data_IF_414326722353
#
_entry.id   IF_414326722353
#
_cell.length_a   1.000
_cell.length_b   1.000
_cell.length_c   1.000
_cell.angle_alpha   90.00
_cell.angle_beta   90.00
_cell.angle_gamma   90.00
#
_symmetry.space_group_name_H-M   'P 1'
#
loop_
_entity.id
_entity.type
_entity.pdbx_description
1 polymer ?
#
# COMPACT_ATOMS: atom_id res chain seq x y z
N UNK A 1 -2.31 -10.30 -12.51
CA UNK A 1 -3.44 -9.58 -13.88
C UNK A 1 -4.17 -9.63 -13.31
N UNK A 2 -5.08 -9.01 -13.60
CA UNK A 2 -6.58 -9.00 -13.06
C UNK A 2 -7.55 -8.54 -14.37
N UNK A 3 -8.17 -9.43 -14.57
CA UNK A 3 -9.12 -10.28 -15.71
C UNK A 3 -10.24 -8.86 -15.30
N UNK A 4 -11.26 -8.57 -16.45
CA UNK A 4 -12.29 -8.27 -16.58
C UNK A 4 -12.44 -6.49 -15.46
N UNK A 5 -10.86 -6.27 -15.07
CA UNK A 5 -11.22 -4.85 -14.57
C UNK A 5 -11.13 -3.72 -15.30
N UNK A 6 -12.39 -3.03 -14.43
CA UNK A 6 -12.98 -1.76 -15.38
C UNK A 6 -12.55 -0.70 -15.26
N UNK A 7 -12.03 -0.80 -13.74
CA UNK A 7 -11.50 0.64 -12.92
C UNK A 7 -10.27 0.18 -11.40
N UNK A 8 -9.51 0.99 -11.57
CA UNK A 8 -8.86 1.17 -10.57
C UNK A 8 -8.89 2.35 -9.18
N UNK A 9 -9.10 2.70 -8.89
CA UNK A 9 -9.12 3.71 -7.62
C UNK A 9 -8.27 3.61 -6.38
N UNK A 10 -7.47 5.03 -6.04
CA UNK A 10 -6.99 4.35 -4.78
C UNK A 10 -8.00 5.32 -3.72
N UNK A 11 -8.58 4.14 -2.97
CA UNK A 11 -9.61 4.65 -2.20
C UNK A 11 -9.09 5.92 -0.78
N UNK A 12 -7.88 5.12 -0.47
CA UNK A 12 -7.19 6.65 0.35
C UNK A 12 -5.79 5.49 1.48
N UNK A 13 -5.43 6.24 1.88
CA UNK A 13 -4.52 5.74 2.97
C UNK A 13 -4.64 6.20 4.24
N UNK A 14 -4.45 5.42 5.19
CA UNK A 14 -4.60 5.39 6.93
C UNK A 14 -3.32 4.75 7.41
N UNK A 15 -3.57 5.44 8.65
CA UNK A 15 -2.44 4.85 9.52
C UNK A 15 -1.13 5.17 9.23
N UNK A 16 -1.01 6.20 8.24
CA UNK A 16 0.31 6.60 8.06
C UNK A 16 1.30 7.37 8.72
N UNK A 17 2.48 6.69 9.24
CA UNK A 17 3.76 7.34 10.20
C UNK A 17 4.75 7.67 9.43
N UNK A 18 5.31 8.89 9.24
CA UNK A 18 6.68 9.15 9.00
C UNK A 18 7.35 8.83 10.30
N UNK A 19 8.78 8.05 10.50
CA UNK A 19 9.41 7.56 10.94
C UNK A 19 10.81 9.01 11.05
N UNK A 20 11.59 8.84 10.01
CA UNK A 20 12.92 9.25 10.01
C UNK A 20 13.02 10.24 8.44
N UNK A 21 13.34 10.98 8.40
CA UNK A 21 13.72 11.26 7.11
C UNK A 21 15.25 10.73 6.47
N UNK A 22 14.45 10.64 4.51
CA UNK A 22 15.86 9.76 4.37
C UNK A 22 17.19 10.48 3.81
N UNK A 23 18.23 9.73 3.91
CA UNK A 23 19.50 10.85 4.08
C UNK A 23 19.86 10.53 2.12
N UNK A 24 20.54 11.74 1.88
CA UNK A 24 20.80 11.55 0.12
C UNK A 24 21.87 10.25 0.37
N UNK A 25 22.18 9.42 -0.43
CA UNK A 25 22.95 8.33 -0.09
C UNK A 25 22.52 6.96 0.28
N UNK A 26 21.53 6.89 0.98
CA UNK A 26 20.49 5.97 1.83
C UNK A 26 20.04 4.89 0.87
N UNK A 27 20.38 4.16 1.54
CA UNK A 27 19.78 2.83 0.51
C UNK A 27 18.13 2.19 1.45
N UNK A 28 17.61 2.84 0.31
CA UNK A 28 16.29 2.32 0.73
C UNK A 28 15.42 1.15 0.37
N UNK A 29 14.27 0.32 0.97
CA UNK A 29 13.56 -0.55 0.13
C UNK A 29 12.18 -0.37 0.54
N UNK A 30 10.95 -0.90 -0.36
CA UNK A 30 9.87 -0.95 -0.05
C UNK A 30 9.52 -2.47 0.47
N UNK A 31 8.56 -2.55 1.55
CA UNK A 31 8.52 -3.66 2.02
C UNK A 31 6.43 -3.50 2.41
N UNK A 32 5.96 -4.48 1.10
CA UNK A 32 4.25 -4.01 0.98
C UNK A 32 3.81 -5.43 1.51
N UNK A 33 2.88 -5.77 2.28
CA UNK A 33 2.35 -6.85 2.70
C UNK A 33 0.29 -6.81 2.67
N UNK A 34 0.10 -7.80 2.22
CA UNK A 34 -1.24 -7.79 1.60
C UNK A 34 -1.72 -7.79 3.66
N UNK A 35 -3.01 -6.81 3.81
CA UNK A 35 -3.72 -6.72 5.00
C UNK A 35 -4.69 -7.14 5.23
N UNK A 36 -5.70 -7.16 3.55
CA UNK A 36 -7.30 -7.09 4.03
C UNK A 36 -7.24 -7.06 2.60
N UNK A 37 -8.79 -8.26 2.53
CA UNK A 37 -9.12 -8.03 1.02
C UNK A 37 -10.62 -7.86 1.82
N UNK A 38 -11.85 -7.42 0.77
CA UNK A 38 -13.06 -7.68 0.98
C UNK A 38 -13.71 -7.64 -0.55
N UNK A 39 -14.89 -8.54 -0.60
CA UNK A 39 -15.15 -8.69 -1.71
C UNK A 39 -17.06 -8.35 -1.70
N UNK A 40 -16.69 -7.18 -2.44
CA UNK A 40 -18.53 -6.74 -2.51
C UNK A 40 -18.69 -6.94 -3.66
N UNK A 41 -20.07 -6.80 -4.54
CA UNK A 41 -20.98 -7.04 -5.27
C UNK A 41 -19.88 -6.04 -6.44
N UNK A 42 -19.37 -6.96 -7.44
CA UNK A 42 -18.56 -6.38 -8.45
C UNK A 42 -17.07 -5.19 -7.92
N UNK A 43 -17.07 -4.99 -7.09
CA UNK A 43 -16.08 -4.37 -6.06
C UNK A 43 -15.12 -4.52 -5.51
N UNK A 44 -14.07 -4.67 -5.25
CA UNK A 44 -12.66 -5.59 -4.61
C UNK A 44 -12.21 -3.94 -3.84
N UNK A 45 -11.88 -4.30 -2.52
CA UNK A 45 -11.24 -3.94 -2.05
C UNK A 45 -10.18 -4.39 -1.03
N UNK A 46 -8.84 -4.19 -1.16
CA UNK A 46 -7.67 -4.36 -1.33
C UNK A 46 -6.64 -3.35 -0.05
N UNK A 47 -6.47 -3.89 1.00
CA UNK A 47 -5.86 -2.48 1.37
C UNK A 47 -4.50 -3.57 1.75
N UNK A 48 -3.30 -2.92 1.38
CA UNK A 48 -1.39 -3.47 1.69
C UNK A 48 -1.13 -2.71 2.61
N UNK A 49 -0.45 -3.01 3.54
CA UNK A 49 0.69 -2.51 4.60
C UNK A 49 1.60 -2.65 4.29
N UNK A 50 2.13 -1.32 3.74
CA UNK A 50 3.40 -1.10 3.64
C UNK A 50 4.89 -0.43 4.46
N UNK A 51 5.74 -0.44 4.31
CA UNK A 51 6.60 0.36 5.12
C UNK A 51 7.78 0.90 3.83
N UNK A 52 8.85 1.91 3.85
CA UNK A 52 9.67 1.95 3.62
C UNK A 52 10.61 2.26 4.34
N UNK A 53 11.96 1.35 4.60
CA UNK A 53 12.39 0.73 5.37
C UNK A 53 13.88 1.48 4.94
N UNK A 54 14.46 2.04 5.83
CA UNK A 54 16.14 2.23 5.51
C UNK A 54 17.62 1.77 6.17
N UNK A 55 18.28 1.16 5.07
CA UNK A 55 19.41 0.34 5.62
C UNK A 55 20.26 0.69 6.56
N UNK A 56 20.26 -0.26 7.39
CA UNK A 56 20.89 0.20 9.08
C UNK A 56 19.91 0.91 9.93
N UNK A 57 18.96 1.35 9.78
CA UNK A 57 17.87 2.15 10.39
C UNK A 57 16.84 1.04 10.76
N UNK A 58 16.29 0.93 12.42
CA UNK A 58 15.38 0.19 13.06
C UNK A 58 13.89 0.44 12.14
N UNK A 59 13.81 1.88 12.85
CA UNK A 59 12.75 2.31 12.17
C UNK A 59 12.23 3.02 11.01
N UNK A 60 11.19 2.59 10.18
CA UNK A 60 10.93 3.10 8.89
C UNK A 60 11.30 4.61 8.45
N UNK A 61 11.17 4.95 7.22
CA UNK A 61 10.88 6.11 7.05
C UNK A 61 9.81 6.57 6.43
N UNK A 62 9.00 5.64 6.14
CA UNK A 62 7.18 5.99 6.27
C UNK A 62 6.59 4.92 6.49
N UNK A 63 5.15 4.45 6.98
CA UNK A 63 5.10 3.17 7.06
C UNK A 63 3.26 3.80 7.35
N UNK A 64 2.19 2.92 6.31
CA UNK A 64 0.65 2.97 6.29
C UNK A 64 0.41 1.82 5.14
N UNK A 65 -0.97 2.14 5.43
CA UNK A 65 -1.78 1.11 4.91
C UNK A 65 -2.62 2.28 3.88
N UNK A 66 -2.29 1.51 2.59
CA UNK A 66 -3.11 2.04 1.23
C UNK A 66 -4.08 1.44 0.65
N UNK A 67 -5.46 1.75 1.04
CA UNK A 67 -6.41 0.73 0.34
C UNK A 67 -6.60 1.01 -1.30
N UNK A 68 -7.30 0.56 -2.13
CA UNK A 68 -7.96 0.52 -4.04
C UNK A 68 -8.88 -0.02 -3.65
N UNK A 69 -9.81 0.14 -4.56
CA UNK A 69 -11.00 -0.57 -4.64
C UNK A 69 -10.68 -0.68 -6.50
N UNK A 70 -11.43 -1.91 -6.71
CA UNK A 70 -10.78 -2.55 -7.84
C UNK A 70 -12.26 -2.92 -8.84
N UNK A 71 -13.18 -1.96 -9.53
CA UNK A 71 -14.40 -2.26 -9.99
C UNK A 71 -14.46 -3.00 -11.54
N UNK A 72 -15.40 -4.36 -11.34
CA UNK A 72 -15.20 -5.19 -12.43
C UNK A 72 -16.08 -5.31 -13.05
N UNK A 73 -16.58 -5.43 -14.49
CA UNK A 73 -17.45 -5.81 -15.32
C UNK A 73 -17.67 -7.33 -15.08
N UNK A 74 -19.44 -7.14 -14.69
CA UNK A 74 -19.58 -9.01 -14.69
C UNK A 74 -20.74 -9.01 -15.62
#
# INVERSE_FOLDING_TARGET
EVNNLKMLVNYGMDQMRFGQPVITGSRVRLVATLHDIQNLRGICKTSIKFSIEIEGQRKPALSGIASFLYYFNN
#
